data_IF_323075509003
#
_entry.id   IF_323075509003
#
_cell.length_a   1.000
_cell.length_b   1.000
_cell.length_c   1.000
_cell.angle_alpha   90.00
_cell.angle_beta   90.00
_cell.angle_gamma   90.00
#
_symmetry.space_group_name_H-M   'P 1'
#
loop_
_entity.id
_entity.type
_entity.pdbx_description
1 polymer ?
#
# COMPACT_ATOMS: atom_id res chain seq x y z
N UNK A 1 23.94 2.42 -0.21
CA UNK A 1 23.26 3.89 -0.45
C UNK A 1 22.67 3.92 -1.37
N UNK A 2 22.83 3.75 -2.85
CA UNK A 2 21.80 3.95 -3.80
C UNK A 2 20.75 2.96 -4.08
N UNK A 3 21.04 1.87 -3.54
CA UNK A 3 20.05 0.67 -3.92
C UNK A 3 18.87 0.84 -2.63
N UNK A 4 19.43 1.46 -1.24
CA UNK A 4 18.59 1.62 -0.14
C UNK A 4 17.95 2.88 -0.48
N UNK A 5 18.14 4.00 -1.20
CA UNK A 5 17.02 4.73 -1.77
C UNK A 5 16.71 4.05 -3.08
N UNK A 6 16.79 3.35 -3.49
CA UNK A 6 15.81 2.90 -4.94
C UNK A 6 15.12 1.92 -4.17
N UNK A 7 14.87 1.08 -3.04
CA UNK A 7 14.41 0.22 -2.20
C UNK A 7 13.06 1.46 -1.56
N UNK A 8 13.31 2.22 -0.90
CA UNK A 8 12.96 2.99 -0.07
C UNK A 8 11.94 4.03 -1.26
N UNK A 9 12.40 4.47 -2.06
CA UNK A 9 11.51 5.37 -3.16
C UNK A 9 10.57 4.66 -3.86
N UNK A 10 10.65 3.39 -4.10
CA UNK A 10 9.96 2.22 -4.97
C UNK A 10 8.80 1.74 -3.64
N UNK A 11 9.34 1.51 -2.18
CA UNK A 11 8.58 1.27 -1.44
C UNK A 11 7.30 2.55 -1.16
N UNK A 12 7.64 3.60 -1.18
CA UNK A 12 6.97 4.80 -1.02
C UNK A 12 6.26 5.11 -1.97
N UNK A 13 6.52 5.09 -2.99
CA UNK A 13 5.91 5.15 -4.33
C UNK A 13 4.87 4.02 -4.18
N UNK A 14 4.75 2.97 -3.72
CA UNK A 14 3.89 2.06 -3.95
C UNK A 14 3.16 2.17 -3.11
N UNK A 15 3.45 1.92 -1.49
CA UNK A 15 2.16 2.32 -0.48
C UNK A 15 1.37 3.06 -0.71
N UNK A 16 2.19 4.43 -1.14
CA UNK A 16 1.46 5.90 -1.67
C UNK A 16 0.51 5.65 -2.38
N UNK A 17 0.71 4.87 -3.58
CA UNK A 17 -1.03 4.54 -4.94
C UNK A 17 -1.41 3.75 -4.25
N UNK A 18 -1.45 2.38 -3.08
CA UNK A 18 -2.47 1.62 -2.51
C UNK A 18 -3.03 2.47 -1.47
N UNK A 19 -2.38 3.86 -1.12
CA UNK A 19 -3.11 4.37 0.13
C UNK A 19 -4.35 5.27 -0.83
N UNK A 20 -3.81 6.21 -1.86
CA UNK A 20 -4.68 6.52 -2.84
C UNK A 20 -5.57 5.92 -3.48
N UNK A 21 -5.40 4.44 -4.01
CA UNK A 21 -6.63 3.89 -4.14
C UNK A 21 -7.69 3.38 -3.09
N UNK A 22 -7.25 3.04 -1.63
CA UNK A 22 -8.22 2.78 -0.73
C UNK A 22 -9.06 4.08 0.25
N UNK A 23 -8.53 5.32 0.05
CA UNK A 23 -8.97 6.74 -0.20
C UNK A 23 -10.37 6.63 -1.30
N UNK A 24 -9.91 6.63 -2.30
CA UNK A 24 -10.52 6.18 -4.21
C UNK A 24 -12.08 5.58 -3.30
N UNK A 25 -11.49 4.34 -2.90
CA UNK A 25 -12.99 3.53 -2.45
C UNK A 25 -13.13 3.89 -1.27
N UNK A 26 -13.24 5.14 -0.10
CA UNK A 26 -13.61 5.31 0.91
C UNK A 26 -14.52 6.60 0.37
N UNK A 27 -14.14 7.20 -0.53
CA UNK A 27 -15.11 8.45 -0.78
C UNK A 27 -16.37 7.62 -1.51
N UNK A 28 -16.10 6.77 -2.64
CA UNK A 28 -17.09 6.45 -3.13
C UNK A 28 -18.23 5.53 -2.18
N UNK A 29 -17.94 5.11 -0.95
CA UNK A 29 -18.29 4.71 0.13
C UNK A 29 -19.77 5.72 0.22
N UNK A 30 -20.88 5.19 0.42
CA UNK A 30 -21.76 5.92 1.84
C UNK A 30 -21.18 6.08 2.52
N UNK A 31 -21.41 7.35 3.56
CA UNK A 31 -21.26 7.54 4.92
C UNK A 31 -22.05 6.90 5.97
N UNK A 32 -22.70 6.57 5.84
CA UNK A 32 -23.82 5.30 6.37
C UNK A 32 -23.58 3.58 6.77
N UNK A 33 -22.54 3.82 5.47
CA UNK A 33 -22.12 1.67 5.55
C UNK A 33 -20.74 1.91 6.70
N UNK A 34 -20.64 1.01 7.35
CA UNK A 34 -20.12 0.67 8.35
C UNK A 34 -19.06 0.53 7.97
N UNK A 35 -19.16 -0.78 6.71
CA UNK A 35 -17.89 -0.98 6.06
C UNK A 35 -17.05 -0.03 5.64
N UNK A 36 -16.96 1.28 5.58
CA UNK A 36 -16.19 2.09 5.14
C UNK A 36 -14.79 2.59 6.06
N UNK A 37 -15.24 2.24 7.41
CA UNK A 37 -14.15 2.27 8.06
C UNK A 37 -13.22 1.21 7.89
N UNK A 38 -13.66 0.21 8.20
CA UNK A 38 -12.63 -1.51 7.66
C UNK A 38 -11.84 -1.00 6.17
N UNK A 39 -12.23 -0.29 5.46
CA UNK A 39 -11.34 0.20 4.30
C UNK A 39 -10.50 0.80 4.54
N UNK A 40 -10.96 2.26 5.48
CA UNK A 40 -9.28 2.54 5.77
C UNK A 40 -8.35 1.86 7.02
N UNK A 41 -8.45 0.87 7.05
CA UNK A 41 -8.08 0.34 8.76
C UNK A 41 -7.43 -0.91 7.90
N UNK A 42 -7.99 -1.60 6.44
CA UNK A 42 -7.67 -2.59 5.84
C UNK A 42 -6.94 -1.84 5.03
N UNK A 43 -6.80 -0.51 4.44
CA UNK A 43 -5.53 -0.19 3.30
C UNK A 43 -4.00 0.48 4.67
N UNK A 44 -4.49 0.75 5.52
CA UNK A 44 -3.36 0.59 6.28
C UNK A 44 -2.49 -0.36 6.94
N UNK A 45 -3.35 -1.49 6.42
CA UNK A 45 -2.44 -2.82 6.63
C UNK A 45 -1.67 -3.34 5.55
N UNK A 46 -2.62 -3.26 4.58
CA UNK A 46 -2.54 -3.98 3.37
C UNK A 46 -1.57 -2.66 2.34
N UNK A 47 -1.62 -1.60 2.33
CA UNK A 47 -0.83 -0.88 1.97
C UNK A 47 1.45 -1.23 2.27
N UNK A 48 1.46 -0.79 3.45
CA UNK A 48 2.90 -1.87 3.92
C UNK A 48 3.25 -3.02 3.13
N UNK A 49 2.52 -3.58 3.63
CA UNK A 49 2.44 -5.36 3.36
C UNK A 49 2.73 -5.56 1.49
N UNK A 50 1.63 -5.18 0.94
CA UNK A 50 2.04 -4.92 -0.87
C UNK A 50 3.14 -3.95 -0.92
N UNK A 51 3.60 -2.98 -0.33
CA UNK A 51 4.87 -2.05 -0.81
C UNK A 51 5.87 -3.09 -0.67
N UNK A 52 5.79 -3.65 0.65
CA UNK A 52 7.05 -4.94 1.29
C UNK A 52 6.78 -5.82 0.03
N UNK A 53 6.23 -6.51 -0.46
CA UNK A 53 6.35 -7.24 -1.39
C UNK A 53 6.85 -7.17 -2.65
N UNK A 54 6.06 -5.50 -3.70
CA UNK A 54 6.63 -5.48 -4.37
C UNK A 54 8.19 -5.36 -4.64
N UNK A 55 8.69 -4.31 -3.46
CA UNK A 55 9.89 -3.66 -3.45
C UNK A 55 11.02 -4.75 -3.11
N UNK A 56 10.74 -6.32 -2.27
CA UNK A 56 11.76 -6.66 -1.67
C UNK A 56 11.47 -8.16 -2.29
N UNK A 57 9.69 -8.82 -2.69
CA UNK A 57 9.57 -10.11 -3.42
C UNK A 57 10.41 -10.54 -4.46
N UNK A 58 10.70 -9.83 -5.35
CA UNK A 58 11.78 -10.19 -6.57
C UNK A 58 13.26 -10.73 -5.81
N UNK A 59 13.53 -10.17 -4.78
CA UNK A 59 15.13 -10.36 -3.95
C UNK A 59 14.94 -11.89 -3.65
N UNK A 60 13.56 -12.32 -3.01
CA UNK A 60 12.91 -13.32 -2.80
C UNK A 60 12.92 -14.85 -3.57
N UNK A 61 12.49 -14.63 -4.70
CA UNK A 61 12.62 -15.29 -5.92
C UNK A 61 13.68 -15.78 -6.70
N UNK A 62 14.84 -15.13 -6.13
CA UNK A 62 15.92 -15.01 -7.00
C UNK A 62 17.44 -15.89 -5.92
N UNK A 63 16.39 -16.24 -5.03
CA UNK A 63 17.32 -16.94 -4.25
C UNK A 63 17.34 -18.78 -4.34
#
# INVERSE_FOLDING_TARGET
MNDTLSHLSRFLTVMILVDFLGLGVFALLPPSVGIRQYVLLGTLVVAPLVAFLVTYGPEFDAA
#
